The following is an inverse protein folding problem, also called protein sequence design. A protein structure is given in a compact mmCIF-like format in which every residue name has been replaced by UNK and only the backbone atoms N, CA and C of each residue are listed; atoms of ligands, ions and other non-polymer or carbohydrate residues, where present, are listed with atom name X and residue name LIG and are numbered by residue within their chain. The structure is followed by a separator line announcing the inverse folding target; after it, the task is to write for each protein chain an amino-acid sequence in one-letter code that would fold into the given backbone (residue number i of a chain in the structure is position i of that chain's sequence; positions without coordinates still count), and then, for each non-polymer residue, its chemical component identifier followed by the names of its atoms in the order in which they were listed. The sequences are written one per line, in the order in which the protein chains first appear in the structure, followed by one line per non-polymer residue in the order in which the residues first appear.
data_IF_447126494777
#
_entry.id   IF_447126494777
#
_cell.length_a   1.000
_cell.length_b   1.000
_cell.length_c   1.000
_cell.angle_alpha   90.00
_cell.angle_beta   90.00
_cell.angle_gamma   90.00
#
_symmetry.space_group_name_H-M   'P 1'
#
loop_
_entity.id
_entity.type
_entity.pdbx_description
1 polymer ?
#
# COMPACT_ATOMS: atom_id res chain seq x y z
N UNK A 1 -20.06 -8.32 -17.18
CA UNK A 1 -20.19 -6.71 -15.93
C UNK A 1 -20.15 -6.02 -17.20
N UNK A 2 -20.86 -4.50 -16.41
CA UNK A 2 -20.91 -3.73 -17.66
C UNK A 2 -19.18 -2.82 -17.47
N UNK A 3 -18.81 -2.50 -18.95
CA UNK A 3 -17.67 -1.79 -19.06
C UNK A 3 -17.58 -0.39 -18.02
N UNK A 4 -18.75 0.29 -18.26
CA UNK A 4 -19.03 1.46 -17.55
C UNK A 4 -18.40 1.49 -16.27
N UNK A 5 -19.11 0.03 -15.47
CA UNK A 5 -19.03 -0.10 -13.92
C UNK A 5 -17.60 -0.41 -13.79
N UNK A 6 -16.81 -0.98 -14.72
CA UNK A 6 -15.47 -1.79 -14.24
C UNK A 6 -14.70 -0.38 -14.25
N UNK A 7 -14.72 0.80 -15.00
CA UNK A 7 -14.59 1.95 -15.66
C UNK A 7 -14.31 2.91 -14.07
N UNK A 8 -15.57 3.00 -13.75
CA UNK A 8 -15.99 4.03 -12.51
C UNK A 8 -15.32 3.23 -11.85
N UNK A 9 -14.60 1.96 -11.35
CA UNK A 9 -14.16 1.42 -10.17
C UNK A 9 -12.57 1.67 -9.94
N UNK A 10 -11.90 1.41 -11.51
CA UNK A 10 -10.42 1.95 -11.47
C UNK A 10 -10.30 3.49 -11.88
N UNK A 11 -11.16 4.38 -12.01
CA UNK A 11 -10.75 5.55 -11.77
C UNK A 11 -10.12 6.37 -10.59
N UNK A 12 -10.87 5.50 -9.35
CA UNK A 12 -10.01 5.74 -8.13
C UNK A 12 -8.92 5.62 -7.89
N UNK A 13 -8.73 4.63 -7.65
CA UNK A 13 -7.06 4.62 -7.57
C UNK A 13 -6.53 4.57 -8.47
N UNK A 14 -6.27 5.10 -9.97
CA UNK A 14 -5.60 5.62 -10.61
C UNK A 14 -5.33 6.50 -10.66
N UNK A 15 -7.13 7.55 -10.61
CA UNK A 15 -6.51 9.17 -10.03
C UNK A 15 -5.58 9.46 -8.72
N UNK A 16 -5.79 8.50 -7.66
CA UNK A 16 -5.26 8.60 -6.30
C UNK A 16 -3.64 8.16 -6.75
N UNK A 17 -3.33 7.16 -7.25
CA UNK A 17 -2.23 7.35 -8.05
C UNK A 17 -1.32 8.57 -8.28
N UNK A 18 -2.28 8.66 -9.35
CA UNK A 18 -1.54 10.44 -10.42
C UNK A 18 -1.66 11.45 -9.43
N UNK A 19 -1.99 11.45 -8.58
CA UNK A 19 -2.53 13.07 -7.46
C UNK A 19 -1.18 12.91 -6.69
N UNK A 20 -1.10 11.00 -5.64
CA UNK A 20 0.28 11.06 -5.45
C UNK A 20 1.26 11.24 -5.79
N UNK A 21 1.62 10.93 -7.44
CA UNK A 21 2.93 11.29 -8.26
C UNK A 21 3.17 12.34 -8.70
N UNK A 22 1.89 13.59 -8.60
CA UNK A 22 1.65 15.19 -8.89
C UNK A 22 2.65 15.43 -7.70
N UNK A 23 1.66 14.97 -6.46
CA UNK A 23 2.31 15.91 -5.44
C UNK A 23 4.00 15.63 -4.86
N UNK A 24 4.49 14.70 -5.33
CA UNK A 24 5.45 13.82 -4.40
C UNK A 24 7.32 15.15 -5.07
N UNK A 25 7.48 16.04 -6.15
CA UNK A 25 7.59 16.95 -6.20
C UNK A 25 7.62 17.92 -5.56
N UNK A 26 6.57 18.43 -5.92
CA UNK A 26 5.75 19.85 -4.58
C UNK A 26 6.51 19.52 -3.06
N UNK A 27 6.08 18.05 -2.27
CA UNK A 27 6.42 17.56 -1.27
C UNK A 27 7.67 17.95 -0.98
N UNK A 28 8.72 17.47 -1.87
CA UNK A 28 10.27 17.66 -1.30
C UNK A 28 10.34 19.05 -1.73
N UNK A 29 10.18 19.85 -2.51
CA UNK A 29 10.60 21.44 -2.36
C UNK A 29 9.77 21.73 -1.06
N UNK A 30 8.78 21.96 -0.85
CA UNK A 30 8.48 22.00 0.86
C UNK A 30 9.21 21.65 2.34
N UNK A 31 9.95 20.43 1.90
CA UNK A 31 10.39 19.24 3.23
C UNK A 31 11.69 19.15 2.93
N UNK A 32 11.84 18.60 4.24
CA UNK A 32 13.35 18.14 4.02
C UNK A 32 13.86 16.65 3.77
N UNK A 33 14.65 16.06 3.43
CA UNK A 33 13.84 14.45 4.18
C UNK A 33 13.74 13.64 5.04
N UNK A 34 14.46 14.48 6.18
CA UNK A 34 14.19 14.21 7.58
C UNK A 34 12.47 14.07 8.02
N UNK A 35 11.62 15.16 7.52
CA UNK A 35 10.52 15.00 7.87
C UNK A 35 9.61 14.52 6.99
N UNK A 36 9.84 14.20 5.50
CA UNK A 36 9.56 13.24 4.60
C UNK A 36 10.06 11.98 5.33
N UNK A 37 10.79 11.80 6.06
CA UNK A 37 11.06 10.20 6.57
C UNK A 37 10.19 10.23 7.26
N UNK A 38 10.09 11.03 8.44
CA UNK A 38 9.07 11.02 9.93
C UNK A 38 7.24 10.71 9.12
N UNK A 39 7.31 11.33 7.97
CA UNK A 39 6.14 11.33 7.09
C UNK A 39 5.37 9.97 6.91
N UNK A 40 6.50 9.15 6.27
CA UNK A 40 6.38 7.90 5.81
C UNK A 40 6.45 6.83 6.82
N UNK A 41 7.00 6.86 7.92
CA UNK A 41 7.18 6.43 9.17
C UNK A 41 5.42 6.45 9.80
N UNK A 42 5.10 7.61 9.41
CA UNK A 42 3.59 7.81 10.04
C UNK A 42 2.34 6.68 9.23
N UNK A 43 2.71 7.04 7.36
CA UNK A 43 1.77 6.60 6.88
C UNK A 43 1.98 4.51 6.86
N UNK A 44 3.23 4.43 6.86
CA UNK A 44 3.66 2.93 7.67
C UNK A 44 2.92 2.37 9.05
N UNK A 45 2.98 3.13 9.67
CA UNK A 45 2.30 2.90 10.92
C UNK A 45 1.01 2.99 10.71
N UNK A 46 0.05 3.87 9.99
CA UNK A 46 -1.27 3.28 9.60
C UNK A 46 -1.64 2.62 8.76
N UNK A 47 -1.27 2.05 7.57
CA UNK A 47 -1.06 0.70 6.78
C UNK A 47 -0.80 -0.36 7.53
N UNK A 48 0.04 -0.83 8.13
CA UNK A 48 0.38 -1.86 9.37
C UNK A 48 -0.79 -1.69 10.30
N UNK A 49 -1.37 -0.88 11.16
CA UNK A 49 -2.85 -0.82 11.50
C UNK A 49 -3.82 -1.36 11.22
N UNK A 50 -4.14 -0.71 9.97
CA UNK A 50 -5.26 -1.05 9.28
C UNK A 50 -4.93 -2.59 8.81
N UNK A 51 -3.63 -3.33 8.39
CA UNK A 51 -3.73 -4.40 8.46
C UNK A 51 -3.39 -5.79 9.50
N UNK A 52 -3.47 -5.28 11.02
CA UNK A 52 -3.20 -6.05 12.21
C UNK A 52 -4.83 -5.88 12.66
N UNK A 53 -5.05 -4.49 13.00
CA UNK A 53 -6.49 -4.72 13.49
C UNK A 53 -8.22 -4.73 13.13
N UNK A 54 -7.85 -5.15 11.48
CA UNK A 54 -8.66 -5.53 10.66
C UNK A 54 -8.63 -6.88 10.76
N UNK A 55 -7.96 -7.36 11.40
CA UNK A 55 -7.84 -9.22 11.76
C UNK A 55 -8.21 -9.77 10.28
N UNK A 56 -8.30 -9.43 9.46
CA UNK A 56 -8.50 -9.90 8.13
C UNK A 56 -10.33 -9.88 7.92
N UNK A 57 -10.71 -9.15 8.55
CA UNK A 57 -12.62 -8.79 9.08
C UNK A 57 -12.57 -7.94 7.99
N UNK A 58 -12.35 -7.08 7.66
CA UNK A 58 -12.31 -6.65 6.08
C UNK A 58 -12.67 -7.60 4.91
N UNK A 59 -11.63 -8.24 4.90
CA UNK A 59 -11.53 -9.74 3.92
C UNK A 59 -12.96 -10.43 4.14
N UNK A 60 -13.38 -10.77 5.39
CA UNK A 60 -14.21 -11.58 5.71
C UNK A 60 -16.03 -11.08 5.58
N UNK A 61 -15.57 -9.46 5.51
CA UNK A 61 -16.49 -8.32 5.45
C UNK A 61 -17.12 -8.80 3.23
N UNK A 62 -16.08 -8.78 3.04
CA UNK A 62 -16.15 -8.51 1.43
C UNK A 62 -16.68 -10.22 0.80
N UNK A 63 -16.65 -11.20 1.74
CA UNK A 63 -17.20 -12.91 1.46
C UNK A 63 -18.75 -12.76 1.90
N UNK A 64 -18.94 -12.11 3.57
CA UNK A 64 -20.16 -12.42 3.54
C UNK A 64 -21.00 -11.34 3.46
N UNK A 65 -20.80 -10.46 2.61
CA UNK A 65 -21.40 -9.63 2.35
C UNK A 65 -23.07 -9.63 1.26
N UNK A 66 -22.54 -10.54 0.16
CA UNK A 66 -23.75 -10.59 -0.55
C UNK A 66 -24.99 -12.08 0.12
N UNK A 67 -24.03 -12.64 1.09
CA UNK A 67 -24.67 -13.63 1.89
C UNK A 67 -25.84 -13.40 2.50
N UNK A 68 -24.97 -12.08 3.10
CA UNK A 68 -25.52 -11.38 4.33
C UNK A 68 -27.16 -10.69 4.09
N UNK A 69 -28.16 -10.95 4.93
CA UNK A 69 -29.58 -9.95 4.58
C UNK A 69 -29.52 -8.57 5.30
N UNK A 70 -28.70 -8.52 6.27
CA UNK A 70 -28.49 -7.36 7.08
C UNK A 70 -27.15 -7.05 7.34
N UNK A 71 -26.88 -5.68 6.22
CA UNK A 71 -25.54 -5.18 6.01
C UNK A 71 -24.93 -4.64 6.58
N UNK A 72 -25.96 -3.84 7.76
CA UNK A 72 -25.21 -3.34 8.51
C UNK A 72 -24.75 -3.92 9.83
N UNK A 73 -25.72 -4.50 10.04
CA UNK A 73 -25.10 -5.73 11.21
C UNK A 73 -23.78 -6.37 10.85
N UNK A 74 -24.00 -6.82 9.64
CA UNK A 74 -22.42 -7.31 9.06
C UNK A 74 -21.40 -6.16 9.45
N UNK A 75 -21.47 -5.57 8.58
CA UNK A 75 -20.94 -3.98 8.74
C UNK A 75 -19.78 -3.65 10.52
N UNK A 76 -20.99 -3.47 11.60
CA UNK A 76 -21.08 -2.99 13.05
C UNK A 76 -19.78 -4.95 13.52
N UNK A 77 -20.64 -5.83 12.78
CA UNK A 77 -19.94 -6.82 13.82
C UNK A 77 -18.28 -7.04 13.45
N UNK A 78 -17.89 -6.72 12.27
CA UNK A 78 -16.76 -6.36 11.03
C UNK A 78 -15.99 -5.44 12.31
N UNK A 79 -16.70 -4.42 12.58
CA UNK A 79 -15.71 -3.21 12.86
C UNK A 79 -15.60 -2.98 14.91
N UNK A 80 -16.42 -3.56 15.18
CA UNK A 80 -16.36 -3.80 16.96
C UNK A 80 -15.06 -4.44 17.14
N UNK A 81 -14.35 -5.44 16.78
CA UNK A 81 -13.13 -6.03 17.16
C UNK A 81 -12.08 -4.76 16.89
N UNK A 82 -12.01 -4.44 15.77
CA UNK A 82 -10.92 -3.53 15.56
C UNK A 82 -10.83 -2.54 16.41
N UNK A 83 -11.81 -1.97 16.95
CA UNK A 83 -11.92 -0.78 17.64
C UNK A 83 -11.97 -0.51 18.86
N UNK A 84 -12.60 -1.65 19.52
CA UNK A 84 -12.16 -2.50 20.94
C UNK A 84 -10.87 -2.69 21.23
N UNK A 85 -10.12 -3.29 19.94
CA UNK A 85 -8.30 -3.25 20.28
C UNK A 85 -7.77 -2.43 20.17
N UNK A 86 -8.13 -1.52 19.48
CA UNK A 86 -7.82 -0.44 19.18
C UNK A 86 -7.53 0.42 20.15
N UNK A 87 -8.55 0.66 20.83
CA UNK A 87 -8.79 1.72 22.23
C UNK A 87 -7.82 1.07 23.30
N UNK A 88 -8.18 -0.43 23.20
CA UNK A 88 -7.10 -1.18 24.33
C UNK A 88 -5.62 -0.73 24.02
N UNK A 89 -5.36 -0.92 22.72
CA UNK A 89 -3.87 -0.77 22.86
C UNK A 89 -3.43 0.97 22.48
N UNK A 90 -4.18 1.69 22.21
CA UNK A 90 -4.06 3.06 22.19
C UNK A 90 -4.26 3.57 23.67
N UNK A 91 -4.82 2.69 24.86
CA UNK A 91 -4.46 3.26 26.13
C UNK A 91 -3.39 2.59 26.82
N UNK A 92 -2.74 1.47 26.27
CA UNK A 92 -0.96 0.82 26.52
C UNK A 92 -0.49 1.39 26.10
N UNK A 93 -0.31 2.28 24.68
CA UNK A 93 0.41 3.00 24.22
C UNK A 93 0.37 4.27 25.03
N UNK A 94 -0.16 5.15 25.37
CA UNK A 94 -0.57 6.37 25.78
C UNK A 94 0.52 6.28 27.71
N UNK A 95 0.55 5.03 28.61
CA UNK A 95 1.39 5.08 29.75
C UNK A 95 2.47 5.37 28.78
N UNK A 96 3.18 4.71 27.81
CA UNK A 96 4.66 4.92 26.74
C UNK A 96 4.88 6.05 25.84
N UNK A 97 3.55 6.68 25.64
CA UNK A 97 4.03 7.50 24.90
C UNK A 97 5.08 8.39 24.45
N UNK A 98 6.18 8.28 25.47
CA UNK A 98 7.49 9.30 24.99
C UNK A 98 7.68 8.58 24.02
N UNK A 99 8.34 7.17 25.36
CA UNK A 99 9.10 6.28 24.26
C UNK A 99 8.52 5.68 23.30
N UNK A 100 7.44 5.65 22.98
CA UNK A 100 6.70 5.20 21.58
C UNK A 100 6.79 6.17 20.38
N UNK A 101 6.62 7.52 20.53
CA UNK A 101 6.65 8.83 19.54
C UNK A 101 8.37 8.81 19.61
N UNK A 102 9.13 8.74 20.81
CA UNK A 102 10.88 8.96 20.25
C UNK A 102 11.30 7.67 19.28
N UNK A 103 10.91 6.55 19.89
CA UNK A 103 11.45 5.27 18.52
C UNK A 103 10.63 5.83 17.22
N UNK A 104 9.74 6.04 16.97
CA UNK A 104 8.73 6.24 15.41
C UNK A 104 9.65 7.41 15.04
N UNK A 105 9.70 8.63 15.61
CA UNK A 105 9.93 10.10 15.10
C UNK A 105 11.40 10.88 15.49
N UNK A 106 12.03 9.92 16.37
CA UNK A 106 13.18 10.77 16.83
C UNK A 106 12.61 12.07 17.69
N UNK A 107 11.62 12.57 18.18
CA UNK A 107 10.76 13.38 18.74
C UNK A 107 10.35 13.50 20.27
N UNK A 108 10.76 14.66 20.99
CA UNK A 108 9.92 14.63 22.20
C UNK A 108 8.63 15.41 22.32
N UNK A 109 7.93 15.53 21.18
CA UNK A 109 6.70 16.26 20.64
C UNK A 109 5.29 15.88 21.29
N UNK A 110 4.47 15.62 22.69
CA UNK A 110 3.55 15.10 22.68
C UNK A 110 2.37 15.01 21.94
N UNK A 111 2.06 16.15 21.28
CA UNK A 111 1.13 16.69 20.19
C UNK A 111 1.16 14.97 19.29
N UNK A 112 2.29 14.35 18.88
CA UNK A 112 2.27 13.31 17.31
C UNK A 112 2.07 12.40 17.89
N UNK A 113 2.01 11.92 19.51
CA UNK A 113 1.06 11.39 20.16
C UNK A 113 -0.30 10.62 19.77
N UNK A 114 -1.17 12.18 19.74
CA UNK A 114 -2.52 12.11 19.48
C UNK A 114 -2.99 12.49 17.81
N UNK A 115 -2.07 13.13 16.73
CA UNK A 115 -1.66 13.12 15.73
C UNK A 115 -1.93 11.26 14.94
N UNK A 116 -0.78 10.43 15.82
CA UNK A 116 -0.85 9.57 15.32
C UNK A 116 -2.10 8.23 15.56
N UNK A 117 -2.37 8.60 16.93
CA UNK A 117 -3.25 7.64 17.03
C UNK A 117 -4.73 7.82 16.59
N UNK A 118 -5.20 9.62 16.39
CA UNK A 118 -6.34 9.81 15.35
C UNK A 118 -5.92 9.49 13.31
N UNK A 119 -4.94 9.30 13.31
CA UNK A 119 -4.46 8.89 11.86
C UNK A 119 -4.88 7.50 11.41
N UNK A 120 -4.06 6.69 12.87
CA UNK A 120 -4.57 5.27 12.83
C UNK A 120 -6.22 4.65 12.80
N UNK A 121 -6.74 5.75 13.67
CA UNK A 121 -8.34 5.07 13.89
C UNK A 121 -9.01 5.72 12.69
N UNK A 122 -8.78 6.74 12.09
CA UNK A 122 -9.28 7.18 10.92
C UNK A 122 -9.54 6.52 9.31
N UNK A 123 -8.16 5.56 9.49
CA UNK A 123 -7.68 4.67 8.41
C UNK A 123 -8.06 3.29 8.35
N UNK A 124 -8.25 3.12 9.67
CA UNK A 124 -8.57 1.81 9.63
C UNK A 124 -10.60 2.06 9.51
N UNK A 125 -11.35 2.90 10.33
CA UNK A 125 -12.28 3.21 9.95
C UNK A 125 -12.96 3.31 8.09
N UNK A 126 -12.05 4.26 7.89
CA UNK A 126 -12.36 4.50 6.18
C UNK A 126 -12.06 3.50 5.18
N UNK A 127 -11.07 2.17 5.41
CA UNK A 127 -10.56 0.96 4.67
C UNK A 127 -12.36 0.15 5.06
N UNK A 128 -13.07 0.31 5.77
CA UNK A 128 -14.16 -0.41 6.38
C UNK A 128 -15.25 0.39 5.40
N UNK A 129 -15.86 1.36 5.52
CA UNK A 129 -16.29 2.71 4.80
C UNK A 129 -16.31 2.38 3.15
N UNK A 130 -14.85 2.29 2.86
CA UNK A 130 -14.94 2.19 1.35
C UNK A 130 -15.36 0.45 1.01
N UNK A 131 -15.17 -0.57 1.59
CA UNK A 131 -15.86 -1.57 1.03
C UNK A 131 -17.05 -1.43 1.21
N UNK A 132 -17.76 -0.51 2.31
CA UNK A 132 -19.34 -0.60 1.66
C UNK A 132 -19.61 0.12 0.12
N UNK A 133 -19.13 1.03 0.20
CA UNK A 133 -19.43 1.89 -1.21
C UNK A 133 -19.14 0.46 -2.47
N UNK A 134 -17.60 -0.07 -2.34
CA UNK A 134 -17.24 -0.90 -3.05
C UNK A 134 -18.22 -2.40 -3.06
N UNK A 135 -18.96 -3.00 -2.02
CA UNK A 135 -19.84 -4.10 -2.26
C UNK A 135 -21.01 -3.41 -2.79
N UNK A 136 -21.40 -2.40 -2.32
CA UNK A 136 -22.54 -1.54 -2.64
C UNK A 136 -22.53 -1.26 -4.22
N UNK A 137 -21.96 -1.78 -4.64
CA UNK A 137 -21.69 -1.58 -6.58
C UNK A 137 -21.51 -0.07 -6.68
N UNK A 138 -21.68 1.38 -5.94
CA UNK A 138 -21.19 2.72 -5.85
C UNK A 138 -19.61 2.84 -6.62
N UNK A 139 -19.51 2.45 -7.92
CA UNK A 139 -17.93 2.55 -8.39
C UNK A 139 -17.79 4.12 -8.44
N UNK A 140 -18.34 5.08 -8.51
CA UNK A 140 -17.88 6.22 -8.00
C UNK A 140 -17.96 7.22 -6.82
N UNK A 141 -18.66 6.40 -5.95
CA UNK A 141 -18.43 7.14 -3.99
C UNK A 141 -17.12 6.41 -3.63
N UNK A 142 -17.25 5.33 -4.00
CA UNK A 142 -15.16 4.22 -3.68
C UNK A 142 -14.24 4.92 -4.69
N UNK A 143 -14.77 5.47 -5.49
CA UNK A 143 -13.36 5.81 -6.30
C UNK A 143 -13.22 7.81 -6.06
N UNK A 144 -14.42 8.14 -5.53
CA UNK A 144 -14.06 9.65 -4.65
C UNK A 144 -13.39 9.26 -3.78
N UNK A 145 -13.99 8.03 -2.79
CA UNK A 145 -13.28 7.77 -1.25
C UNK A 145 -11.69 7.41 -1.54
N UNK A 146 -10.94 6.85 -2.48
CA UNK A 146 -9.30 6.83 -2.90
C UNK A 146 -8.61 8.19 -2.88
N UNK A 147 -9.40 9.18 -4.54
CA UNK A 147 -8.78 9.96 -4.71
C UNK A 147 -8.97 11.04 -4.04
N UNK A 148 -9.98 11.85 -2.95
CA UNK A 148 -10.16 12.98 -2.61
C UNK A 148 -9.19 12.75 -1.29
N UNK A 149 -8.93 12.14 -0.90
CA UNK A 149 -7.72 12.12 0.27
C UNK A 149 -6.58 12.96 -0.11
N UNK A 150 -6.16 12.49 -1.26
CA UNK A 150 -5.05 12.63 -2.33
C UNK A 150 -5.19 13.96 -2.90
N UNK A 151 -6.51 14.68 -3.55
CA UNK A 151 -6.62 15.71 -3.81
C UNK A 151 -6.42 16.85 -2.83
N UNK A 152 -7.00 16.35 -1.13
CA UNK A 152 -7.20 17.36 -0.71
C UNK A 152 -6.06 17.42 0.11
N UNK A 153 -4.86 16.50 0.40
CA UNK A 153 -3.17 16.34 0.69
C UNK A 153 -2.60 17.59 -0.67
N UNK A 154 -3.13 17.29 -1.72
CA UNK A 154 -2.67 18.42 -2.53
C UNK A 154 -2.37 19.88 -2.51
N UNK A 155 -3.49 19.86 -2.69
CA UNK A 155 -4.65 21.15 -2.03
C UNK A 155 -3.87 22.14 -1.21
N UNK A 156 -3.63 21.21 -0.01
CA UNK A 156 -3.06 21.83 1.01
C UNK A 156 -1.70 21.83 0.94
N UNK A 157 -0.81 21.14 0.05
CA UNK A 157 0.73 21.42 -0.11
C UNK A 157 0.51 22.56 -1.13
N UNK A 158 -0.19 22.92 -1.69
CA UNK A 158 0.04 23.98 -2.75
C UNK A 158 -0.01 25.36 -2.29
N UNK A 159 -0.93 25.31 -0.92
CA UNK A 159 -1.31 26.64 0.00
C UNK A 159 0.03 26.48 0.96
N UNK A 160 0.44 25.64 1.28
CA UNK A 160 2.18 25.48 2.01
C UNK A 160 3.10 26.51 1.07
N UNK A 161 3.35 25.75 -0.27
CA UNK A 161 4.15 26.26 -1.54
C UNK A 161 4.01 27.55 -1.17
N UNK A 162 2.78 28.08 -1.21
CA UNK A 162 2.42 29.49 -1.72
C UNK A 162 2.56 30.43 -0.53
N UNK A 163 2.52 30.09 0.87
CA UNK A 163 2.99 30.45 1.96
C UNK A 163 4.57 30.55 2.06
N UNK A 164 4.82 32.01 2.92
CA UNK A 164 6.08 32.25 3.31
C UNK A 164 6.69 31.51 4.68
N UNK A 165 5.71 30.48 5.30
CA UNK A 165 5.91 29.88 6.65
C UNK A 165 6.70 28.84 6.04
N UNK A 166 7.88 28.96 7.39
CA UNK A 166 8.45 27.25 7.44
C UNK A 166 7.59 26.38 7.73
N UNK A 167 7.15 25.21 6.93
CA UNK A 167 5.87 24.13 7.42
C UNK A 167 7.10 23.00 8.03
N UNK A 168 6.59 22.28 9.67
CA UNK A 168 6.96 21.44 10.45
C UNK A 168 5.93 20.05 9.48
N UNK A 169 7.30 19.01 10.14
CA UNK A 169 6.89 17.55 10.14
C UNK A 169 5.09 17.81 10.86
N UNK A 170 5.05 18.26 12.13
CA UNK A 170 3.87 18.46 12.56
C UNK A 170 2.47 18.73 11.94
N UNK A 171 3.25 20.07 10.66
CA UNK A 171 2.05 20.40 10.68
C UNK A 171 1.73 19.69 8.73
N UNK A 172 2.19 18.84 8.66
CA UNK A 172 2.22 17.92 7.21
C UNK A 172 1.44 16.80 8.01
N UNK A 173 1.54 16.39 9.07
CA UNK A 173 1.05 15.07 9.93
C UNK A 173 -0.67 15.77 9.85
N UNK A 174 -0.80 17.18 10.37
CA UNK A 174 -1.81 17.80 10.42
C UNK A 174 -2.77 17.41 8.86
N UNK A 175 -1.95 18.24 8.00
CA UNK A 175 -2.86 18.01 6.67
C UNK A 175 -3.38 16.87 6.08
N UNK A 176 -2.23 15.85 6.35
CA UNK A 176 -2.99 14.41 6.34
C UNK A 176 -4.04 13.73 7.02
N UNK A 177 -3.97 14.05 8.47
CA UNK A 177 -4.99 13.41 9.16
C UNK A 177 -6.38 13.80 8.78
N UNK A 178 -6.30 15.54 8.41
CA UNK A 178 -7.68 16.18 8.43
C UNK A 178 -7.94 16.08 7.21
N UNK A 179 -7.12 15.60 5.87
CA UNK A 179 -7.24 15.35 4.41
C UNK A 179 -8.33 13.78 4.79
N UNK A 180 -7.76 13.25 5.72
CA UNK A 180 -8.33 11.56 5.43
C UNK A 180 -9.78 11.55 6.87
N UNK A 181 -9.57 12.78 7.58
CA UNK A 181 -10.84 13.06 8.70
C UNK A 181 -12.22 13.70 7.65
N UNK A 182 -11.87 14.78 6.99
CA UNK A 182 -12.71 15.05 6.08
C UNK A 182 -13.38 14.06 5.04
N UNK A 183 -12.88 13.19 4.15
CA UNK A 183 -13.23 12.30 3.92
C UNK A 183 -14.20 11.07 4.75
N UNK A 184 -13.39 10.84 5.80
CA UNK A 184 -14.39 9.83 6.33
C UNK A 184 -15.48 10.25 7.04
N UNK A 185 -15.80 11.66 7.24
CA UNK A 185 -17.09 12.62 7.83
C UNK A 185 -17.82 12.41 6.79
N UNK A 186 -17.71 12.70 5.64
CA UNK A 186 -18.33 12.57 4.03
C UNK A 186 -18.46 11.02 3.80
N UNK A 187 -18.07 10.36 4.11
CA UNK A 187 -18.71 9.08 4.20
C UNK A 187 -19.27 8.53 5.17
N UNK A 188 -19.10 9.05 6.31
CA UNK A 188 -20.08 8.88 7.59
C UNK A 188 -21.38 9.51 7.26
N UNK A 189 -21.50 10.70 6.67
CA UNK A 189 -22.74 11.59 6.26
C UNK A 189 -23.12 10.89 5.27
N UNK A 190 -22.73 10.22 4.08
CA UNK A 190 -23.65 9.79 2.84
C UNK A 190 -24.10 8.20 3.75
N UNK A 191 -23.63 7.64 4.53
CA UNK A 191 -24.47 6.61 4.97
C UNK A 191 -24.89 6.89 6.10
N UNK A 192 -25.46 8.13 6.70
CA UNK A 192 -25.99 8.40 8.12
C UNK A 192 -27.07 7.82 8.52
N UNK A 193 -28.51 7.58 7.21
CA UNK A 193 -29.38 6.94 7.71
C UNK A 193 -29.40 5.31 7.94
N UNK A 194 -28.57 5.08 7.10
CA UNK A 194 -28.03 3.52 7.32
C UNK A 194 -27.40 2.83 8.65
N UNK A 195 -26.32 3.95 8.91
CA UNK A 195 -25.61 3.78 10.31
C UNK A 195 -26.15 3.90 11.36
N UNK A 196 -27.03 4.78 11.58
CA UNK A 196 -27.98 5.08 12.77
C UNK A 196 -29.31 4.53 12.87
N UNK A 197 -29.77 3.76 11.81
CA UNK A 197 -31.43 2.73 11.99
C UNK A 197 -31.47 2.13 12.52
N UNK A 198 -30.66 1.28 13.16
CA UNK A 198 -30.61 0.04 13.27
C UNK A 198 -29.36 -0.28 13.98
N UNK A 199 -29.24 0.41 15.40
CA UNK A 199 -28.06 0.18 16.41
C UNK A 199 -28.67 -0.57 18.03
N UNK A 200 -29.83 -1.45 17.59
CA UNK A 200 -30.10 -2.50 18.21
C UNK A 200 -30.33 -3.48 18.42
N UNK A 201 -28.84 -4.45 17.27
CA UNK A 201 -28.92 -5.41 16.97
C UNK A 201 -27.76 -6.20 18.24
N UNK A 202 -28.38 -7.45 18.76
CA UNK A 202 -27.35 -8.13 19.65
C UNK A 202 -26.32 -8.62 18.70
N UNK A 203 -24.89 -8.64 19.73
CA UNK A 203 -23.83 -9.09 19.09
C UNK A 203 -24.07 -10.55 18.23
N UNK A 204 -23.62 -10.51 17.54
CA UNK A 204 -23.34 -12.36 17.01
C UNK A 204 -22.49 -13.01 17.36
N UNK A 205 -21.97 -13.36 17.87
CA UNK A 205 -21.09 -14.11 18.58
C UNK A 205 -20.58 -15.50 17.26
N UNK A 206 -21.36 -16.20 16.87
CA UNK A 206 -21.09 -17.24 15.81
C UNK A 206 -20.62 -16.15 14.84
N UNK A 207 -21.41 -15.35 13.67
CA UNK A 207 -21.06 -14.40 12.92
C UNK A 207 -19.26 -13.89 13.07
N UNK A 208 -19.15 -13.30 13.95
CA UNK A 208 -17.94 -12.68 14.92
C UNK A 208 -16.76 -14.35 14.53
N UNK A 209 -17.26 -15.08 15.10
CA UNK A 209 -15.85 -16.50 14.97
C UNK A 209 -16.21 -16.86 13.50
N UNK A 210 -17.03 -17.19 13.17
CA UNK A 210 -16.63 -17.48 11.38
C UNK A 210 -15.79 -16.44 10.83
N UNK A 211 -16.38 -15.00 10.69
CA UNK A 211 -15.99 -13.65 10.20
C UNK A 211 -14.25 -13.89 10.30
N UNK A 212 -13.87 -13.87 11.71
CA UNK A 212 -12.58 -14.44 12.27
C UNK A 212 -11.77 -15.64 11.58
N UNK A 213 -12.53 -16.71 11.79
CA UNK A 213 -12.03 -17.44 11.45
C UNK A 213 -11.57 -18.12 9.57
N UNK A 214 -12.33 -17.14 9.09
CA UNK A 214 -11.70 -16.88 7.87
C UNK A 214 -10.72 -15.70 7.23
N UNK A 215 -10.88 -14.64 8.37
CA UNK A 215 -10.04 -13.76 7.85
C UNK A 215 -8.71 -13.85 8.43
N UNK A 216 -8.60 -14.44 9.52
CA UNK A 216 -7.00 -14.32 10.14
C UNK A 216 -6.01 -15.39 9.41
N UNK A 217 -6.18 -16.18 8.76
CA UNK A 217 -5.60 -16.37 7.58
C UNK A 217 -5.08 -15.51 6.33
N UNK A 218 -5.97 -15.38 6.00
CA UNK A 218 -5.85 -14.11 5.11
C UNK A 218 -5.06 -12.51 5.60
N UNK A 219 -5.27 -12.36 6.77
CA UNK A 219 -4.40 -11.31 7.00
C UNK A 219 -3.03 -12.08 7.45
N UNK A 220 -2.63 -13.09 7.72
CA UNK A 220 -1.20 -13.39 7.79
C UNK A 220 -0.71 -14.15 6.45
N UNK A 221 -1.32 -13.68 5.38
CA UNK A 221 -0.77 -13.53 4.07
C UNK A 221 -0.71 -12.31 3.84
N UNK A 222 -1.21 -11.16 4.22
CA UNK A 222 -1.67 -10.32 3.65
C UNK A 222 -0.01 -9.08 4.18
N UNK A 223 0.07 -9.59 5.62
CA UNK A 223 1.19 -9.89 6.31
C UNK A 223 2.37 -10.22 5.77
N UNK A 224 2.67 -10.72 5.12
CA UNK A 224 4.02 -11.58 4.27
C UNK A 224 3.95 -10.50 2.96
N UNK A 225 3.21 -10.10 2.72
CA UNK A 225 3.21 -8.94 1.39
C UNK A 225 3.33 -7.65 1.63
N UNK A 226 3.14 -7.40 2.96
CA UNK A 226 3.04 -5.82 3.52
C UNK A 226 4.54 -5.74 3.91
N UNK A 227 5.15 -7.22 4.63
CA UNK A 227 6.90 -6.75 4.86
C UNK A 227 7.47 -7.06 3.89
N UNK A 228 7.34 -7.75 2.50
CA UNK A 228 8.06 -7.65 1.75
C UNK A 228 8.49 -6.43 0.84
N UNK A 229 7.23 -5.41 1.19
CA UNK A 229 7.09 -3.87 0.60
C UNK A 229 7.42 -2.89 1.41
N UNK A 230 7.39 -3.39 2.88
CA UNK A 230 7.52 -2.08 4.04
C UNK A 230 8.46 -2.26 4.98
N UNK A 231 9.12 -3.53 5.18
CA UNK A 231 10.35 -3.77 5.90
C UNK A 231 11.44 -2.93 5.64
N UNK A 232 11.90 -2.46 4.57
CA UNK A 232 13.26 -1.46 3.73
C UNK A 232 13.15 -0.08 4.76
N UNK A 233 11.68 0.40 5.37
CA UNK A 233 11.55 1.73 5.96
C UNK A 233 11.73 1.32 7.21
N UNK A 234 11.34 0.13 7.69
CA UNK A 234 11.51 -0.24 9.31
C UNK A 234 12.83 -0.10 9.77
N UNK A 235 13.92 -0.48 8.56
CA UNK A 235 14.97 -1.20 9.02
C UNK A 235 15.66 -0.22 8.87
N UNK A 236 15.25 1.01 7.77
CA UNK A 236 15.96 2.08 7.52
C UNK A 236 15.41 3.26 9.04
N UNK A 237 14.32 3.08 9.61
CA UNK A 237 13.76 3.02 11.20
C UNK A 237 14.74 3.43 12.09
N UNK A 238 15.49 1.90 11.85
CA UNK A 238 16.04 1.44 13.18
C UNK A 238 17.33 0.90 13.06
N UNK A 239 18.42 0.92 12.11
CA UNK A 239 19.65 0.87 11.77
C UNK A 239 20.36 1.98 11.19
N UNK A 240 19.39 2.93 10.44
CA UNK A 240 19.93 4.34 9.44
C UNK A 240 19.60 5.66 10.44
N UNK A 241 19.28 6.55 9.43
CA UNK A 241 18.46 8.32 9.70
C UNK A 241 17.30 7.83 8.86
N UNK A 242 16.47 8.96 10.07
CA UNK A 242 15.01 9.29 8.96
C UNK A 242 15.14 10.18 7.98
N UNK A 243 16.64 10.51 7.39
CA UNK A 243 16.54 10.93 6.42
C UNK A 243 16.61 10.13 5.56
N UNK A 244 17.13 9.01 5.61
CA UNK A 244 17.57 8.02 4.44
C UNK A 244 16.68 7.13 4.56
N UNK A 245 14.96 7.08 5.65
CA UNK A 245 14.04 6.57 4.86
C UNK A 245 13.34 7.49 4.37
N UNK A 246 13.58 9.22 3.92
CA UNK A 246 12.97 10.18 3.24
C UNK A 246 13.38 9.82 1.90
N UNK A 247 15.06 9.77 1.66
CA UNK A 247 15.62 9.43 -0.05
C UNK A 247 14.76 8.13 -0.31
N UNK A 248 14.95 7.28 0.50
CA UNK A 248 14.37 5.77 0.28
C UNK A 248 13.37 6.32 -0.67
N UNK A 249 12.33 6.96 0.29
CA UNK A 249 10.53 6.43 -0.22
C UNK A 249 10.37 7.15 -1.24
N UNK A 250 11.01 8.91 -1.11
CA UNK A 250 10.93 9.21 -2.41
C UNK A 250 11.25 8.62 -4.10
N UNK A 251 12.79 7.95 -4.18
CA UNK A 251 12.80 7.30 -4.69
C UNK A 251 11.68 5.99 -5.03
N UNK A 252 11.79 5.02 -4.01
CA UNK A 252 10.34 4.32 -4.09
C UNK A 252 9.02 4.86 -4.58
N UNK A 253 8.73 5.77 -4.36
CA UNK A 253 7.63 7.03 -5.16
C UNK A 253 7.56 6.49 -6.52
N UNK A 254 8.91 7.14 -7.31
CA UNK A 254 9.12 7.58 -8.67
C UNK A 254 8.94 5.93 -9.09
N UNK A 255 9.66 5.19 -8.69
CA UNK A 255 9.74 3.83 -9.25
C UNK A 255 8.70 3.69 -9.00
N UNK A 256 7.37 3.67 -8.31
CA UNK A 256 6.29 3.15 -8.23
C UNK A 256 5.16 4.09 -10.07
N UNK A 257 5.88 4.79 -10.51
CA UNK A 257 5.29 4.79 -11.43
C UNK A 257 5.33 4.27 -12.50
N UNK A 258 6.24 3.02 -12.60
CA UNK A 258 6.63 1.81 -13.21
C UNK A 258 5.24 0.91 -12.82
N UNK A 259 4.80 0.70 -11.12
CA UNK A 259 3.51 0.07 -11.00
C UNK A 259 1.99 0.18 -11.82
N UNK A 260 1.69 1.53 -12.51
CA UNK A 260 1.25 1.64 -13.46
C UNK A 260 1.16 0.79 -14.81
N UNK A 261 2.19 0.52 -15.11
CA UNK A 261 1.93 -0.62 -16.18
C UNK A 261 1.89 -2.17 -15.77
N UNK A 262 2.65 -2.24 -14.48
CA UNK A 262 1.88 -3.91 -13.91
C UNK A 262 0.73 -3.88 -13.23
N UNK A 263 0.05 -3.02 -12.92
CA UNK A 263 -1.38 -2.78 -12.73
C UNK A 263 -2.36 -2.97 -13.93
N UNK A 264 -2.33 -2.68 -15.47
CA UNK A 264 -2.93 -2.59 -16.18
C UNK A 264 -2.31 -4.14 -17.05
N UNK A 265 -1.15 -4.57 -16.79
CA UNK A 265 -0.92 -5.83 -17.34
C UNK A 265 -1.56 -6.73 -16.31
N UNK A 266 -1.50 -7.14 -15.35
CA UNK A 266 -1.98 -7.94 -14.37
C UNK A 266 -3.54 -7.94 -14.92
N UNK A 267 -4.38 -6.75 -14.88
CA UNK A 267 -5.78 -6.58 -15.04
C UNK A 267 -6.38 -7.71 -16.72
N UNK A 268 -4.93 -7.39 -17.61
CA UNK A 268 -5.57 -8.00 -18.81
C UNK A 268 -5.50 -9.78 -18.42
N UNK A 269 -3.85 -9.43 -18.57
CA UNK A 269 -3.47 -11.09 -18.19
C UNK A 269 -4.16 -11.96 -17.39
N UNK A 270 -4.65 -12.18 -16.93
CA UNK A 270 -4.78 -13.39 -16.17
C UNK A 270 -6.34 -13.69 -16.60
N UNK A 271 -7.28 -12.92 -16.85
CA UNK A 271 -8.21 -13.43 -17.38
C UNK A 271 -8.14 -14.06 -18.79
N UNK A 272 -7.34 -13.33 -19.40
CA UNK A 272 -6.66 -13.79 -21.23
C UNK A 272 -6.56 -15.33 -21.09
N UNK A 273 -5.37 -15.63 -19.91
CA UNK A 273 -4.45 -16.70 -19.82
C UNK A 273 -5.55 -17.48 -19.45
N UNK A 274 -6.24 -17.81 -19.21
CA UNK A 274 -7.16 -18.73 -18.35
C UNK A 274 -8.61 -19.11 -19.18
N UNK A 275 -8.81 -18.20 -20.04
CA UNK A 275 -9.40 -18.02 -21.53
C UNK A 275 -8.81 -19.20 -22.32
N UNK A 276 -7.32 -18.80 -22.39
CA UNK A 276 -7.14 -19.93 -23.20
C UNK A 276 -6.46 -21.16 -22.99
N UNK A 277 -6.30 -20.88 -21.68
CA UNK A 277 -6.12 -22.70 -21.12
C UNK A 277 -7.55 -23.25 -20.80
N UNK A 278 -8.84 -22.49 -21.30
CA UNK A 278 -10.01 -23.22 -21.70
C UNK A 278 -9.93 -23.98 -22.59
N UNK A 279 -9.13 -23.29 -23.63
CA UNK A 279 -9.80 -23.86 -24.98
C UNK A 279 -9.08 -25.02 -25.25
N UNK A 280 -9.43 -25.65 -26.28
CA UNK A 280 -9.51 -27.49 -26.47
C UNK A 280 -7.61 -27.69 -27.38
N UNK A 281 -7.03 -26.76 -27.35
CA UNK A 281 -5.96 -26.82 -28.18
C UNK A 281 -5.32 -25.30 -27.99
N UNK A 282 -4.78 -25.10 -26.35
CA UNK A 282 -4.11 -23.84 -26.35
C UNK A 282 -2.52 -23.62 -27.03
N UNK A 283 -2.91 -22.53 -27.66
CA UNK A 283 -1.54 -22.00 -28.25
C UNK A 283 -0.20 -21.99 -27.43
N UNK A 284 0.65 -22.55 -26.98
CA UNK A 284 1.58 -22.31 -25.92
C UNK A 284 2.90 -21.28 -26.67
N UNK A 285 2.52 -20.70 -27.81
CA UNK A 285 3.63 -20.28 -28.79
C UNK A 285 2.86 -18.90 -28.57
N UNK A 286 1.54 -18.60 -28.49
CA UNK A 286 1.27 -17.28 -27.75
C UNK A 286 1.67 -16.91 -26.54
N UNK A 287 1.95 -17.57 -25.91
CA UNK A 287 2.67 -17.11 -24.51
C UNK A 287 3.89 -16.95 -24.39
N UNK A 288 4.50 -17.50 -25.12
CA UNK A 288 6.40 -17.37 -25.33
C UNK A 288 6.48 -16.18 -25.84
N UNK A 289 5.52 -15.60 -27.11
CA UNK A 289 5.66 -14.61 -27.42
C UNK A 289 5.35 -13.07 -26.62
N UNK A 290 4.75 -13.44 -25.65
CA UNK A 290 3.96 -12.60 -24.69
C UNK A 290 5.40 -12.30 -24.00
N UNK A 291 5.72 -13.39 -23.52
CA UNK A 291 7.03 -12.98 -22.38
C UNK A 291 8.06 -12.32 -22.90
N UNK A 292 8.12 -12.99 -24.41
CA UNK A 292 9.54 -12.28 -25.24
C UNK A 292 9.25 -11.01 -25.01
N UNK A 293 7.98 -9.56 -25.21
CA UNK A 293 7.63 -8.59 -25.64
C UNK A 293 7.71 -8.18 -23.92
N UNK A 294 7.06 -8.92 -23.17
CA UNK A 294 7.35 -8.37 -21.96
C UNK A 294 8.67 -7.93 -21.15
N UNK A 295 9.02 -9.06 -21.27
CA UNK A 295 10.57 -9.14 -21.00
C UNK A 295 11.29 -7.80 -21.95
N UNK A 296 10.92 -7.55 -23.19
CA UNK A 296 11.49 -6.77 -23.97
C UNK A 296 11.36 -4.90 -23.04
N UNK A 297 10.19 -5.15 -22.63
CA UNK A 297 9.42 -4.25 -22.27
C UNK A 297 9.88 -3.52 -20.93
N UNK A 298 10.41 -4.49 -20.16
CA UNK A 298 10.97 -4.58 -18.66
C UNK A 298 12.73 -4.16 -18.65
N UNK A 299 13.48 -4.39 -19.79
CA UNK A 299 14.61 -4.15 -20.18
C UNK A 299 14.43 -2.79 -20.76
N UNK A 300 13.54 -1.97 -21.76
CA UNK A 300 13.33 -1.14 -22.05
C UNK A 300 13.53 0.05 -20.94
N UNK A 301 12.26 -0.23 -19.86
CA UNK A 301 11.59 0.47 -18.95
C UNK A 301 13.30 0.24 -17.80
N UNK A 302 13.85 -0.39 -17.53
CA UNK A 302 15.35 -0.19 -16.91
C UNK A 302 16.24 0.47 -17.30
N UNK A 303 16.77 0.35 -18.76
CA UNK A 303 17.43 1.01 -19.80
C UNK A 303 16.84 2.81 -19.31
N UNK A 304 15.80 2.57 -19.17
CA UNK A 304 15.54 4.38 -19.90
C UNK A 304 15.47 4.76 -17.97
N UNK A 305 14.95 3.60 -17.32
CA UNK A 305 14.99 4.77 -15.86
C UNK A 305 16.99 4.44 -15.66
N UNK A 306 17.71 3.49 -15.75
CA UNK A 306 18.89 4.29 -16.25
C UNK A 306 19.47 5.31 -16.51
N UNK A 307 19.13 5.37 -17.66
CA UNK A 307 19.61 6.77 -18.42
C UNK A 307 18.97 7.85 -18.65
N UNK A 308 17.68 8.27 -17.79
CA UNK A 308 17.05 9.08 -17.37
C UNK A 308 17.09 9.70 -15.80
N UNK A 309 17.88 8.68 -14.87
CA UNK A 309 17.23 9.00 -13.54
C UNK A 309 18.04 10.21 -13.49
N UNK A 310 19.11 10.76 -13.79
CA UNK A 310 19.96 12.02 -13.71
C UNK A 310 18.91 13.41 -13.88
N UNK A 311 17.36 12.82 -14.52
CA UNK A 311 16.65 13.86 -14.37
C UNK A 311 16.13 14.43 -13.65
N UNK A 312 15.84 13.52 -12.65
CA UNK A 312 15.45 13.66 -10.95
C UNK A 312 16.40 14.86 -10.10
N UNK A 313 17.91 14.74 -10.50
CA UNK A 313 18.51 15.65 -9.96
C UNK A 313 18.17 17.23 -10.42
N UNK A 314 17.67 17.25 -11.36
CA UNK A 314 17.10 18.64 -11.90
C UNK A 314 15.71 18.92 -11.45
N UNK A 315 14.57 18.17 -11.38
CA UNK A 315 13.30 18.36 -10.85
C UNK A 315 13.16 18.23 -9.14
N UNK A 316 14.15 17.76 -8.60
CA UNK A 316 14.51 17.39 -7.04
C UNK A 316 15.58 18.55 -6.59
N UNK A 317 14.90 18.95 -5.16
CA UNK A 317 15.80 20.00 -4.68
C UNK A 317 17.45 18.96 -4.60
N UNK A 318 18.49 19.85 -4.55
CA UNK A 318 20.12 19.25 -3.97
C UNK A 318 19.97 18.25 -2.98
N UNK A 319 19.02 19.13 -1.87
CA UNK A 319 19.12 17.52 -0.75
C UNK A 319 18.62 16.17 -0.73
N UNK A 320 18.25 16.09 -1.86
CA UNK A 320 17.44 14.68 -2.44
C UNK A 320 18.21 13.97 -3.46
N UNK A 321 19.87 14.60 -3.87
CA UNK A 321 20.45 14.51 -5.08
C UNK A 321 20.63 12.88 -5.01
N UNK A 322 20.89 12.19 -3.84
CA UNK A 322 20.91 10.85 -3.99
C UNK A 322 19.59 9.70 -4.20
N UNK A 323 18.29 10.52 -4.70
CA UNK A 323 17.34 9.74 -4.96
C UNK A 323 17.65 9.20 -6.55
N UNK A 324 18.35 9.82 -7.03
CA UNK A 324 18.50 9.20 -8.23
C UNK A 324 19.43 8.20 -8.62
N UNK A 325 20.66 7.59 -7.80
CA UNK A 325 21.00 6.58 -7.71
C UNK A 325 20.86 5.03 -7.19
N UNK A 326 19.33 5.53 -6.41
CA UNK A 326 18.54 4.69 -5.90
C UNK A 326 17.27 3.92 -6.57
N UNK A 327 16.68 5.15 -7.47
CA UNK A 327 15.95 5.16 -8.18
C UNK A 327 15.65 3.58 -8.99
N UNK A 328 17.03 3.28 -9.66
CA UNK A 328 17.08 1.70 -10.57
C UNK A 328 16.85 1.04 -9.96
N UNK A 329 17.62 0.22 -9.12
CA UNK A 329 17.04 -0.37 -7.91
C UNK A 329 15.24 -0.57 -7.24
N UNK A 330 15.28 0.60 -7.18
CA UNK A 330 13.44 0.56 -6.52
C UNK A 330 12.73 0.01 -8.15
N UNK A 331 13.25 0.29 -9.33
CA UNK A 331 12.36 -0.15 -10.47
C UNK A 331 11.87 -1.48 -10.37
N UNK A 332 13.29 -2.52 -9.67
CA UNK A 332 13.03 -3.75 -9.65
C UNK A 332 12.08 -4.43 -8.87
N UNK A 333 10.96 -3.83 -8.31
CA UNK A 333 9.59 -4.35 -7.82
C UNK A 333 8.88 -4.79 -8.59
N UNK A 334 8.45 -3.11 -9.42
CA UNK A 334 7.29 -3.38 -10.05
C UNK A 334 7.66 -4.05 -11.30
N UNK A 335 8.68 -4.07 -11.97
CA UNK A 335 9.12 -4.55 -13.19
C UNK A 335 9.62 -6.29 -13.14
N UNK A 336 10.11 -6.98 -12.06
CA UNK A 336 10.16 -8.22 -11.30
C UNK A 336 9.17 -8.75 -11.03
N UNK A 337 7.86 -7.94 -10.42
CA UNK A 337 6.87 -8.74 -10.30
C UNK A 337 5.70 -9.01 -11.30
N UNK A 338 6.08 -7.78 -12.88
CA UNK A 338 5.36 -7.84 -13.43
C UNK A 338 5.68 -9.06 -14.52
N UNK A 339 7.25 -9.45 -14.58
CA UNK A 339 7.75 -10.24 -15.13
C UNK A 339 7.51 -12.08 -14.46
N UNK A 340 7.07 -12.16 -13.16
CA UNK A 340 6.75 -13.31 -12.69
C UNK A 340 4.93 -13.63 -12.56
N UNK A 341 4.62 -12.76 -13.19
CA UNK A 341 2.82 -12.62 -13.30
C UNK A 341 3.06 -13.53 -15.00
N UNK A 342 3.77 -13.10 -16.15
CA UNK A 342 3.93 -13.02 -17.25
C UNK A 342 4.36 -14.98 -16.60
N UNK A 343 5.15 -15.54 -15.65
CA UNK A 343 5.91 -16.81 -16.15
C UNK A 343 5.13 -17.83 -14.73
N UNK A 344 4.18 -16.96 -14.19
CA UNK A 344 4.10 -17.71 -13.05
C UNK A 344 2.11 -18.72 -13.58
N UNK A 345 2.11 -18.57 -14.81
CA UNK A 345 0.98 -19.32 -15.25
C UNK A 345 0.84 -20.29 -14.87
N UNK A 346 1.73 -21.56 -14.97
CA UNK A 346 1.77 -23.23 -14.81
C UNK A 346 0.63 -22.77 -13.62
N UNK A 347 1.28 -22.26 -11.97
CA UNK A 347 0.63 -22.64 -10.78
C UNK A 347 -0.65 -21.82 -10.71
N UNK A 348 -1.05 -20.92 -11.18
CA UNK A 348 -2.47 -20.53 -11.51
C UNK A 348 -3.45 -21.78 -12.01
N UNK A 349 -3.06 -22.43 -12.85
CA UNK A 349 -3.38 -23.43 -13.99
C UNK A 349 -3.93 -24.58 -13.06
N UNK A 350 -2.77 -24.93 -12.82
CA UNK A 350 -2.47 -25.67 -11.28
C UNK A 350 -3.07 -25.82 -10.21
N UNK A 351 -3.92 -24.72 -9.76
CA UNK A 351 -3.91 -24.34 -8.46
C UNK A 351 -2.87 -24.51 -7.31
N UNK A 352 -2.04 -24.85 -7.60
CA UNK A 352 -1.07 -25.04 -6.53
C UNK A 352 -0.39 -23.82 -5.84
N UNK A 353 -1.35 -22.79 -5.35
CA UNK A 353 -0.88 -21.63 -4.67
C UNK A 353 -0.01 -21.65 -3.37
N UNK A 354 0.42 -23.05 -2.97
CA UNK A 354 1.29 -23.31 -2.08
C UNK A 354 2.69 -22.81 -2.27
N UNK A 355 2.95 -22.69 -3.85
CA UNK A 355 4.21 -22.60 -4.63
C UNK A 355 4.57 -20.75 -4.53
N UNK A 356 3.04 -20.21 -4.67
CA UNK A 356 3.40 -18.52 -5.12
C UNK A 356 3.29 -17.98 -3.16
N UNK A 357 2.85 -18.70 -2.52
CA UNK A 357 3.06 -17.89 -0.75
C UNK A 357 4.75 -18.71 -0.46
N UNK A 358 5.10 -19.57 -0.93
CA UNK A 358 6.50 -20.22 -0.82
C UNK A 358 7.88 -19.15 -1.63
N UNK A 359 7.41 -18.77 -2.97
CA UNK A 359 8.06 -17.76 -3.25
C UNK A 359 8.17 -16.22 -3.04
N UNK A 360 7.07 -16.13 -2.27
CA UNK A 360 7.04 -14.47 -0.98
C UNK A 360 7.66 -14.62 -0.12
N UNK A 361 7.77 -16.32 0.82
CA UNK A 361 8.22 -16.04 1.94
C UNK A 361 9.64 -16.25 1.79
N UNK A 362 10.08 -16.54 0.81
CA UNK A 362 11.93 -16.85 0.30
C UNK A 362 12.34 -15.20 0.16
N UNK A 363 11.40 -14.80 -0.55
CA UNK A 363 11.74 -13.46 -1.17
C UNK A 363 11.44 -12.42 0.39
N UNK A 364 10.95 -12.42 1.28
CA UNK A 364 10.74 -12.04 2.23
C UNK A 364 12.04 -12.58 3.10
N UNK A 365 12.28 -13.29 3.36
CA UNK A 365 13.60 -13.95 4.26
C UNK A 365 14.99 -13.31 3.30
N UNK A 366 14.91 -13.29 1.97
CA UNK A 366 16.12 -12.55 1.59
C UNK A 366 16.22 -11.09 1.51
N UNK A 367 14.98 -10.54 1.49
CA UNK A 367 15.32 -9.03 1.51
C UNK A 367 15.42 -8.90 2.87
N UNK A 368 14.75 -9.43 4.47
CA UNK A 368 15.07 -9.50 5.59
C UNK A 368 16.74 -9.78 5.94
N UNK A 369 17.06 -10.68 5.22
CA UNK A 369 18.68 -10.54 5.84
C UNK A 369 19.71 -9.77 5.42
N UNK A 370 19.13 -9.38 3.76
CA UNK A 370 19.57 -8.37 3.36
C UNK A 370 20.26 -7.12 3.65
N UNK A 371 18.05 -6.34 4.45
CA UNK A 371 18.23 -5.08 4.68
C UNK A 371 18.58 -5.23 6.15
N UNK A 372 19.14 -6.47 7.48
CA UNK A 372 19.69 -6.55 8.36
C UNK A 372 21.47 -6.19 7.91
N UNK A 373 22.26 -6.47 6.81
CA UNK A 373 23.48 -6.59 6.29
C UNK A 373 23.69 -5.52 5.96
N UNK A 374 22.88 -4.82 4.84
CA UNK A 374 23.07 -3.62 4.05
C UNK A 374 22.71 -2.40 4.50
N UNK A 375 21.92 -2.64 5.09
CA UNK A 375 21.59 -1.09 5.46
C UNK A 375 22.17 -0.35 6.61
N UNK A 376 22.91 -1.12 7.56
CA UNK A 376 23.42 -0.72 8.57
C UNK A 376 24.75 0.29 8.06
N UNK A 377 25.30 -0.45 6.60
CA UNK A 377 26.46 -0.06 5.89
C UNK A 377 26.31 1.29 5.14
N UNK A 378 25.18 1.16 3.62
CA UNK A 378 24.75 1.82 2.90
C UNK A 378 23.57 2.27 3.09
N UNK A 379 22.57 2.51 4.01
CA UNK A 379 21.55 3.17 4.59
C UNK A 379 20.44 3.23 3.34
N UNK A 380 19.67 3.95 2.90
CA UNK A 380 18.63 3.69 1.62
C UNK A 380 19.45 3.07 0.09
N UNK A 381 20.64 3.09 -0.06
CA UNK A 381 21.28 1.98 -1.40
C UNK A 381 20.85 0.58 -0.98
N UNK A 382 21.66 0.39 0.57
CA UNK A 382 21.42 -0.68 1.17
C UNK A 382 19.68 -1.64 1.08
N UNK A 383 18.66 -0.90 1.33
CA UNK A 383 17.52 -0.91 1.69
C UNK A 383 17.51 -0.96 0.08
N UNK A 384 17.36 -0.56 -1.05
CA UNK A 384 16.98 -0.34 -2.54
C UNK A 384 17.63 -1.70 -3.32
N UNK A 385 19.09 -1.96 -3.14
CA UNK A 385 19.69 -3.13 -3.36
C UNK A 385 19.02 -4.38 -2.61
N UNK A 386 18.71 -4.63 -1.30
CA UNK A 386 17.93 -5.40 -0.40
C UNK A 386 16.87 -5.81 -1.65
N UNK A 387 15.89 -5.22 -1.53
CA UNK A 387 14.58 -4.69 -2.60
C UNK A 387 14.79 -5.37 -3.55
N UNK A 388 15.76 -5.00 -4.59
CA UNK A 388 15.97 -5.69 -6.39
C UNK A 388 16.29 -7.09 -5.92
N UNK A 389 17.06 -7.04 -5.00
CA UNK A 389 17.63 -8.79 -5.21
C UNK A 389 16.41 -9.57 -4.73
N UNK A 390 15.86 -9.12 -3.62
CA UNK A 390 14.58 -10.03 -2.96
C UNK A 390 13.57 -10.20 -4.15
N UNK A 391 13.30 -9.26 -5.09
CA UNK A 391 12.44 -9.52 -6.40
C UNK A 391 12.58 -10.10 -7.49
N UNK A 392 13.99 -9.89 -7.80
CA UNK A 392 14.55 -10.97 -8.29
C UNK A 392 14.74 -12.66 -8.02
N UNK A 393 14.87 -12.86 -6.80
CA UNK A 393 14.90 -14.08 -6.17
C UNK A 393 13.21 -14.72 -6.01
N UNK A 394 11.77 -13.73 -5.85
CA UNK A 394 10.98 -13.77 -6.08
C UNK A 394 9.97 -14.11 -7.17
N UNK A 395 11.04 -13.30 -8.25
CA UNK A 395 10.66 -13.51 -9.94
C UNK A 395 11.71 -15.15 -10.57
N UNK A 396 12.38 -15.33 -10.02
CA UNK A 396 13.04 -16.99 -10.27
C UNK A 396 12.11 -18.07 -9.78
N UNK A 397 11.91 -17.70 -8.57
CA UNK A 397 11.09 -18.54 -7.15
C UNK A 397 9.58 -19.11 -7.95
N UNK A 398 9.24 -17.96 -8.78
CA UNK A 398 7.31 -17.84 -8.98
C UNK A 398 7.99 -18.96 -10.59
N UNK A 399 8.76 -18.27 -10.83
CA UNK A 399 8.72 -18.98 -12.39
C UNK A 399 9.27 -20.81 -12.69
N UNK A 400 10.49 -21.07 -11.79
CA UNK A 400 10.60 -22.16 -11.86
C UNK A 400 9.37 -23.14 -11.21
N UNK A 401 8.84 -22.54 -10.36
CA UNK A 401 7.64 -23.36 -9.43
C UNK A 401 6.43 -23.49 -10.41
N UNK A 402 6.39 -22.98 -11.62
CA UNK A 402 5.45 -22.79 -12.56
C UNK A 402 5.79 -23.58 -13.65
N UNK A 403 6.99 -24.31 -13.79
CA UNK A 403 7.11 -25.33 -14.72
C UNK A 403 6.96 -26.82 -14.03
#
# INVERSE_FOLDING_TARGET
MNLKKVGLFSIGPAAAALLSFISLPILTWIFSPDVIGKFEILRLVCSFSVLVFSFGLDQAYVREYHESTDKIKLLKVALLPPTLIMLSCASVLYAYKDFFIYALYESSNANLFAITIIAVFVSVFSRFLSLVFRMGENGLLYSISMALPRLLTLVGLLIFLYSEKSWSFEDLSWLHVISLLLVLIWMVATFRSELFTNWKGTLDKKLIKSMTSYGFPLMLSSFAYWGLTAMDRVFLNTYSTLEEVGIYSVAARFAAGAAIFQQVFSTVWAPTIYKWASEDSPNLNKIDDIVDKVLAVVIVLFCLGGLLSWVLGYILPKVYYDVQFIFVPCLAFPLFYTLSEVTVIGVGITKKTHFALGASILALCVNLVLNWWLVPILGARGAAISTAIAFYVFFIARTESSV
#
